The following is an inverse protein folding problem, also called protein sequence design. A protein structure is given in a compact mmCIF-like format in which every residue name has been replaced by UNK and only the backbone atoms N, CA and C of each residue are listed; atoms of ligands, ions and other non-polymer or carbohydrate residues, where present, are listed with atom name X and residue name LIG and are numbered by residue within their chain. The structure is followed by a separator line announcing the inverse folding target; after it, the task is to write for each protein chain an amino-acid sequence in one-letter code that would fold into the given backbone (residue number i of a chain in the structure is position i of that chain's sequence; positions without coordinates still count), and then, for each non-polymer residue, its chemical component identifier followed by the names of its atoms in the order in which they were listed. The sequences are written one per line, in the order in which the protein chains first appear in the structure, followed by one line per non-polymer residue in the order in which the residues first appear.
data_IF_440704545342
#
_entry.id   IF_440704545342
#
_cell.length_a   1.000
_cell.length_b   1.000
_cell.length_c   1.000
_cell.angle_alpha   90.00
_cell.angle_beta   90.00
_cell.angle_gamma   90.00
#
_symmetry.space_group_name_H-M   'P 1'
#
loop_
_entity.id
_entity.type
_entity.pdbx_description
1 polymer ?
#
# COMPACT_ATOMS: atom_id res chain seq x y z
N UNK A 1 7.63 13.88 9.38
CA UNK A 1 6.90 13.25 8.85
C UNK A 1 6.36 13.18 7.42
N UNK A 2 6.44 12.19 6.96
CA UNK A 2 5.60 12.36 5.23
C UNK A 2 4.14 11.98 5.15
N UNK A 3 3.89 13.23 5.11
CA UNK A 3 2.65 13.67 5.40
C UNK A 3 1.21 12.37 4.44
N UNK A 4 1.76 12.06 3.66
CA UNK A 4 1.42 10.90 2.48
C UNK A 4 0.92 9.52 3.25
N UNK A 5 1.83 9.26 4.18
CA UNK A 5 1.91 8.09 4.40
C UNK A 5 0.53 7.61 5.37
N UNK A 6 0.35 8.86 6.18
CA UNK A 6 -1.20 8.73 7.23
C UNK A 6 -2.25 8.27 6.50
N UNK A 7 -2.45 8.58 5.26
CA UNK A 7 -3.85 8.61 4.50
C UNK A 7 -3.99 7.29 4.16
N UNK A 8 -3.18 6.05 4.15
CA UNK A 8 -2.88 5.05 4.19
C UNK A 8 -2.86 3.98 4.90
N UNK A 9 -3.04 4.61 6.23
CA UNK A 9 -2.50 3.66 7.87
C UNK A 9 -3.70 3.66 8.33
N UNK A 10 -4.87 3.63 7.68
CA UNK A 10 -6.60 3.49 8.21
C UNK A 10 -7.32 3.59 6.90
N UNK A 11 -8.66 3.03 7.77
CA UNK A 11 -9.74 2.79 6.26
C UNK A 11 -10.84 3.23 7.03
N UNK A 12 -11.63 3.06 6.20
CA UNK A 12 -13.51 3.52 6.29
C UNK A 12 -13.88 2.98 7.66
N UNK A 13 -13.41 1.73 8.44
CA UNK A 13 -13.84 1.38 9.98
C UNK A 13 -12.59 2.08 10.34
N UNK A 14 -12.05 3.25 10.49
CA UNK A 14 -11.48 3.60 11.92
C UNK A 14 -10.20 2.90 12.20
N UNK A 15 -10.03 1.63 11.65
CA UNK A 15 -9.10 0.63 12.05
C UNK A 15 -7.41 1.43 11.66
N UNK A 16 -6.61 1.09 12.45
CA UNK A 16 -5.03 1.84 12.25
C UNK A 16 -4.01 1.05 12.32
N UNK A 17 -2.79 0.81 11.68
CA UNK A 17 -2.07 0.49 11.67
C UNK A 17 -0.23 1.39 11.20
N UNK A 18 0.25 0.31 10.90
CA UNK A 18 1.65 1.51 10.55
C UNK A 18 2.28 0.43 9.19
N UNK A 19 3.46 1.30 8.81
CA UNK A 19 4.47 0.97 7.64
C UNK A 19 5.77 1.72 7.88
N UNK A 20 6.25 0.95 7.39
CA UNK A 20 7.64 1.59 7.05
C UNK A 20 8.01 2.51 5.74
N UNK A 21 7.48 2.21 4.78
CA UNK A 21 7.27 2.63 3.58
C UNK A 21 6.27 2.59 2.73
N UNK A 22 5.46 3.79 1.84
CA UNK A 22 4.73 4.22 1.08
C UNK A 22 4.79 3.75 -0.75
N UNK A 23 4.33 2.70 -1.25
CA UNK A 23 5.14 3.13 -2.83
C UNK A 23 3.80 3.50 -3.39
N UNK A 24 3.73 4.12 -4.69
CA UNK A 24 2.68 4.78 -5.35
C UNK A 24 3.20 4.41 -6.76
N UNK A 25 3.30 3.19 -7.39
CA UNK A 25 3.61 2.76 -8.72
C UNK A 25 3.03 3.18 -10.08
N UNK A 26 3.92 3.73 -10.90
CA UNK A 26 2.74 4.26 -12.14
C UNK A 26 2.62 3.40 -13.58
N UNK A 27 3.30 1.93 -13.13
CA UNK A 27 2.44 0.88 -14.22
C UNK A 27 3.37 -0.14 -13.62
N UNK A 28 2.72 -1.19 -14.00
CA UNK A 28 2.60 -2.61 -13.94
C UNK A 28 4.88 -2.80 -13.48
N UNK A 29 5.40 -2.10 -14.06
CA UNK A 29 7.16 -2.86 -14.28
C UNK A 29 7.79 -2.72 -12.75
N UNK A 30 7.19 -0.92 -12.77
CA UNK A 30 7.76 -0.62 -11.17
C UNK A 30 6.70 -0.95 -10.30
N UNK A 31 5.65 -1.60 -10.25
CA UNK A 31 5.35 -2.27 -9.17
C UNK A 31 5.98 -4.14 -8.94
N UNK A 32 6.45 -4.48 -10.19
CA UNK A 32 6.60 -5.63 -10.18
C UNK A 32 8.79 -5.70 -9.82
N UNK A 33 8.97 -4.12 -9.78
CA UNK A 33 10.44 -3.89 -9.36
C UNK A 33 10.44 -4.25 -7.80
N UNK A 34 9.20 -3.07 -7.45
CA UNK A 34 9.06 -3.05 -5.62
C UNK A 34 8.68 -4.27 -4.87
N UNK A 35 7.97 -5.29 -5.36
CA UNK A 35 7.59 -6.11 -5.08
C UNK A 35 8.99 -7.67 -5.30
N UNK A 36 9.78 -7.37 -6.16
CA UNK A 36 11.18 -8.16 -6.29
C UNK A 36 11.74 -7.93 -5.13
N UNK A 37 12.36 -6.80 -4.78
CA UNK A 37 12.49 -5.96 -3.46
C UNK A 37 12.20 -6.50 -2.90
N UNK A 38 10.84 -6.27 -2.43
CA UNK A 38 10.49 -6.47 -0.70
C UNK A 38 10.33 -8.20 -0.48
N UNK A 39 10.48 -8.84 -1.78
CA UNK A 39 10.71 -10.37 -1.74
C UNK A 39 12.32 -10.78 -0.97
N UNK A 40 13.01 -9.92 -1.78
CA UNK A 40 14.61 -10.08 -1.54
C UNK A 40 14.62 -9.60 -0.37
N UNK A 41 14.14 -8.83 0.46
CA UNK A 41 14.04 -8.03 1.96
C UNK A 41 13.01 -8.71 2.73
N UNK A 42 12.30 -9.90 2.25
CA UNK A 42 11.90 -10.71 2.71
C UNK A 42 10.70 -9.66 4.15
N UNK A 43 10.06 -8.96 3.11
CA UNK A 43 9.35 -7.61 4.00
C UNK A 43 7.85 -8.22 3.63
N UNK A 44 6.71 -7.28 4.67
CA UNK A 44 5.39 -7.58 4.41
C UNK A 44 4.98 -7.08 3.68
N UNK A 45 4.26 -7.44 2.18
CA UNK A 45 3.13 -6.45 1.12
C UNK A 45 2.46 -6.17 1.57
N UNK A 46 1.33 -4.66 1.98
CA UNK A 46 0.07 -4.99 2.13
C UNK A 46 -0.04 -3.84 0.65
N UNK A 47 -1.37 -4.47 -0.31
CA UNK A 47 -1.87 -3.72 -0.80
C UNK A 47 -2.97 -2.68 -0.73
N UNK A 48 -2.85 -1.40 -1.42
CA UNK A 48 -3.79 -0.70 -0.45
C UNK A 48 -4.72 0.14 -2.06
N UNK A 49 -6.07 0.10 -2.31
CA UNK A 49 -7.16 0.54 -2.91
C UNK A 49 -7.66 1.84 -2.46
N UNK A 50 -9.04 1.49 -2.41
CA UNK A 50 -9.22 3.65 -2.29
C UNK A 50 -9.80 3.82 -0.89
N UNK A 51 -9.83 3.06 0.13
CA UNK A 51 -10.21 3.24 1.87
C UNK A 51 -11.21 2.82 2.22
N UNK A 52 -12.26 2.50 1.69
CA UNK A 52 -13.39 2.22 1.92
C UNK A 52 -13.86 0.49 2.57
N UNK A 53 -12.80 0.17 2.80
CA UNK A 53 -13.01 -1.35 3.50
C UNK A 53 -13.56 -0.98 5.00
N UNK A 54 -14.03 -1.72 5.68
CA UNK A 54 -14.30 -1.66 6.86
C UNK A 54 -14.20 -3.04 7.68
N UNK A 55 -13.09 -3.74 7.27
CA UNK A 55 -12.58 -4.82 7.83
C UNK A 55 -11.02 -5.33 8.51
N UNK A 56 -10.27 -3.72 7.51
CA UNK A 56 -8.92 -3.49 8.44
C UNK A 56 -7.91 -3.67 6.78
N UNK A 57 -8.65 -4.75 6.01
CA UNK A 57 -7.99 -5.63 4.84
C UNK A 57 -6.76 -4.60 4.16
N UNK A 58 -7.01 -3.13 4.13
CA UNK A 58 -5.57 -2.27 3.49
C UNK A 58 -4.87 -1.79 4.52
N UNK A 59 -4.92 -1.52 5.53
CA UNK A 59 -4.37 -0.72 6.96
C UNK A 59 -2.97 -2.54 6.73
N UNK A 60 -1.85 -2.16 6.69
CA UNK A 60 -0.50 -2.87 7.12
C UNK A 60 -0.39 -2.69 8.79
N UNK A 61 0.47 -3.91 9.11
CA UNK A 61 0.78 -3.50 10.23
C UNK A 61 2.35 -3.79 10.44
N UNK A 62 2.61 -3.40 9.78
CA UNK A 62 4.52 -3.69 9.43
C UNK A 62 4.68 -3.32 8.18
N UNK A 63 5.93 -3.44 7.56
CA UNK A 63 6.85 -3.29 6.13
C UNK A 63 6.25 -2.44 5.20
N UNK A 64 5.74 -2.96 4.05
CA UNK A 64 5.31 -1.72 3.00
C UNK A 64 4.02 -1.82 2.17
N UNK A 65 3.52 -0.61 2.48
CA UNK A 65 2.21 -0.34 1.78
C UNK A 65 2.38 -0.08 -0.06
N UNK A 66 1.77 -0.35 -1.03
CA UNK A 66 1.69 -0.06 -1.88
C UNK A 66 0.40 0.05 -2.36
N UNK A 67 -0.02 1.54 -3.27
CA UNK A 67 -0.69 2.23 -3.55
C UNK A 67 -1.22 1.87 -5.12
N UNK A 68 -2.59 1.26 -5.18
CA UNK A 68 -2.91 1.14 -6.91
C UNK A 68 -3.72 1.74 -7.14
N UNK A 69 -3.69 3.37 -7.09
CA UNK A 69 -4.24 4.43 -7.39
C UNK A 69 -4.00 4.96 -8.49
N UNK A 70 -3.01 4.81 -9.62
CA UNK A 70 -2.38 5.15 -10.56
C UNK A 70 -2.99 3.98 -11.91
N UNK A 71 -3.37 3.08 -11.10
CA UNK A 71 -4.06 1.96 -12.20
C UNK A 71 -5.35 1.80 -12.67
N UNK A 72 -5.77 2.99 -13.45
CA UNK A 72 -7.11 3.32 -13.45
C UNK A 72 -7.73 3.28 -15.10
N UNK A 73 -6.70 2.38 -15.89
CA UNK A 73 -6.87 1.94 -17.21
C UNK A 73 -8.36 0.72 -17.24
N UNK A 74 -8.87 0.94 -18.35
CA UNK A 74 -10.13 0.36 -18.67
C UNK A 74 -10.25 -0.08 -19.88
N UNK A 75 -8.79 -0.68 -20.51
CA UNK A 75 -8.99 -1.20 -21.71
C UNK A 75 -10.06 -2.69 -21.92
#
# INVERSE_FOLDING_TARGET
MNTQLANYLSDASGYKGHAEKLFIPADESELSAILADATKELTPVTISGAGTGLAGGRVAQGGWVISMEKFRRLE
#
